data_IF_014698550256
#
_entry.id   IF_014698550256
#
_cell.length_a   1.000
_cell.length_b   1.000
_cell.length_c   1.000
_cell.angle_alpha   90.00
_cell.angle_beta   90.00
_cell.angle_gamma   90.00
#
_symmetry.space_group_name_H-M   'P 1'
#
loop_
_entity.id
_entity.type
_entity.pdbx_description
1 polymer ?
#
# COMPACT_ATOMS: atom_id res chain seq x y z
N UNK A 1 17.58 5.45 9.09
CA UNK A 1 18.25 4.32 8.92
C UNK A 1 17.52 4.55 6.92
N UNK A 2 18.36 3.65 6.91
CA UNK A 2 18.33 3.08 5.01
C UNK A 2 18.58 1.58 4.76
N UNK A 3 17.83 0.45 4.58
CA UNK A 3 18.02 -1.18 4.37
C UNK A 3 17.33 -1.44 3.10
N UNK A 4 17.34 -2.41 2.45
CA UNK A 4 16.27 -3.48 1.54
C UNK A 4 15.43 -3.59 2.49
N UNK A 5 14.14 -3.93 1.79
CA UNK A 5 13.15 -5.07 2.10
C UNK A 5 13.97 -6.53 2.39
N UNK A 6 14.53 -6.75 1.84
CA UNK A 6 15.28 -8.10 1.98
C UNK A 6 16.15 -8.05 2.98
N UNK A 7 16.65 -6.91 3.28
CA UNK A 7 17.17 -7.36 4.65
C UNK A 7 16.36 -7.30 5.98
N UNK A 8 15.57 -6.50 5.51
CA UNK A 8 14.60 -6.05 7.09
C UNK A 8 14.00 -7.81 7.09
N UNK A 9 13.52 -8.43 6.18
CA UNK A 9 12.98 -9.47 6.47
C UNK A 9 13.43 -11.01 6.77
N UNK A 10 14.63 -10.98 6.50
CA UNK A 10 15.61 -11.99 6.17
C UNK A 10 15.62 -13.05 7.63
N UNK A 11 15.22 -12.00 8.72
CA UNK A 11 15.35 -12.66 10.29
C UNK A 11 14.16 -12.01 11.13
N UNK A 12 13.03 -13.06 11.78
CA UNK A 12 12.13 -12.88 12.49
C UNK A 12 12.36 -11.43 13.58
N UNK A 13 13.72 -11.60 14.15
CA UNK A 13 14.04 -10.93 15.17
C UNK A 13 14.47 -9.54 14.97
N UNK A 14 14.81 -9.71 13.41
CA UNK A 14 15.53 -8.04 12.60
C UNK A 14 14.04 -7.46 12.51
N UNK A 15 13.16 -7.75 12.16
CA UNK A 15 11.63 -6.91 12.14
C UNK A 15 11.39 -6.60 13.12
N UNK A 16 11.17 -7.33 14.00
CA UNK A 16 10.26 -7.17 15.30
C UNK A 16 11.31 -6.39 16.05
N UNK A 17 12.59 -5.78 15.83
CA UNK A 17 13.64 -4.73 16.51
C UNK A 17 13.01 -3.86 15.66
N UNK A 18 13.01 -3.72 14.28
CA UNK A 18 12.49 -2.91 13.15
C UNK A 18 11.05 -2.52 14.11
N UNK A 19 10.17 -3.14 14.38
CA UNK A 19 9.16 -2.71 15.10
C UNK A 19 9.08 -2.15 16.32
N UNK A 20 9.89 -2.62 17.11
CA UNK A 20 10.03 -1.71 18.51
C UNK A 20 11.03 -0.55 18.22
N UNK A 21 11.91 -0.50 17.09
CA UNK A 21 12.56 1.12 16.81
C UNK A 21 10.85 2.00 16.90
N UNK A 22 11.35 3.47 17.62
CA UNK A 22 10.12 3.96 17.86
C UNK A 22 10.05 5.20 16.74
N UNK A 23 10.40 4.45 15.47
CA UNK A 23 10.18 5.49 14.43
C UNK A 23 9.35 6.03 14.34
N UNK A 24 9.39 7.78 13.53
CA UNK A 24 8.26 8.56 13.38
C UNK A 24 7.61 8.27 11.82
N UNK A 25 8.40 8.13 11.13
CA UNK A 25 8.06 8.05 9.98
C UNK A 25 8.84 6.18 9.28
N UNK A 26 8.27 5.85 8.34
CA UNK A 26 8.10 4.96 7.27
C UNK A 26 8.05 5.02 5.92
N UNK A 27 9.76 5.41 5.52
CA UNK A 27 9.56 5.72 4.00
C UNK A 27 9.50 4.26 2.92
N UNK A 28 8.43 3.52 2.29
CA UNK A 28 8.68 2.55 1.62
C UNK A 28 9.07 3.19 -0.43
N UNK A 29 10.19 3.01 -0.84
CA UNK A 29 10.20 3.28 -2.06
C UNK A 29 9.53 1.96 -2.96
N UNK A 30 9.83 2.20 -4.22
CA UNK A 30 9.05 1.27 -5.34
C UNK A 30 8.15 0.46 -4.66
N UNK A 31 6.75 0.87 -3.89
CA UNK A 31 5.77 -0.01 -3.28
C UNK A 31 4.63 -0.47 -4.14
N UNK A 32 5.15 -0.60 -5.75
CA UNK A 32 4.38 -1.48 -6.43
C UNK A 32 4.70 -2.35 -6.80
N UNK A 33 6.28 -2.75 -6.18
CA UNK A 33 6.58 -4.17 -6.02
C UNK A 33 5.94 -5.12 -4.89
N UNK A 34 5.20 -4.59 -4.29
CA UNK A 34 4.38 -4.98 -2.63
C UNK A 34 3.05 -6.12 -3.54
N UNK A 35 3.19 -7.03 -3.53
CA UNK A 35 1.87 -7.66 -4.12
C UNK A 35 1.43 -8.50 -2.96
N UNK A 36 -0.07 -8.03 -3.27
CA UNK A 36 -1.14 -8.67 -2.23
C UNK A 36 -2.28 -9.24 -2.91
N UNK A 37 -3.11 -10.04 -2.40
CA UNK A 37 -3.97 -10.62 -2.80
C UNK A 37 -4.65 -11.16 -0.95
N UNK A 38 -5.92 -10.94 -1.15
CA UNK A 38 -6.91 -10.96 -0.12
C UNK A 38 -6.49 -12.82 0.98
N UNK A 39 -6.37 -13.62 -0.07
CA UNK A 39 -6.12 -15.29 0.52
C UNK A 39 -4.49 -15.16 0.85
N UNK A 40 -4.02 -14.28 0.02
CA UNK A 40 -2.18 -14.74 0.26
C UNK A 40 -1.32 -13.53 -0.12
N UNK A 41 -1.35 -12.69 0.97
CA UNK A 41 -0.74 -11.35 0.35
C UNK A 41 1.14 -12.18 0.80
N UNK A 42 1.65 -11.42 0.04
CA UNK A 42 3.31 -11.78 -0.07
C UNK A 42 3.97 -11.21 1.17
N UNK A 43 5.10 -11.74 1.44
CA UNK A 43 6.05 -11.76 2.48
C UNK A 43 6.51 -9.99 2.60
N UNK A 44 7.18 -9.47 1.24
CA UNK A 44 7.07 -8.33 1.16
C UNK A 44 5.94 -7.30 1.84
N UNK A 45 4.90 -8.01 1.55
CA UNK A 45 3.69 -6.42 2.14
C UNK A 45 3.62 -6.89 3.59
N UNK A 46 3.11 -8.71 4.01
CA UNK A 46 3.61 -8.80 5.53
C UNK A 46 4.25 -7.88 6.16
N UNK A 47 5.59 -7.71 5.61
CA UNK A 47 6.56 -7.00 6.66
C UNK A 47 6.35 -5.43 6.81
N UNK A 48 5.83 -4.87 5.65
CA UNK A 48 5.88 -3.44 5.76
C UNK A 48 4.35 -3.36 6.73
N UNK A 49 3.09 -4.04 6.56
CA UNK A 49 2.12 -4.01 6.86
C UNK A 49 2.56 -4.08 8.47
N UNK A 50 3.25 -4.83 8.99
CA UNK A 50 3.79 -4.66 10.55
C UNK A 50 4.09 -3.93 10.38
N UNK A 51 4.90 -3.21 9.80
CA UNK A 51 6.05 -1.41 9.99
C UNK A 51 5.21 -0.41 10.26
N UNK A 52 4.31 -0.76 9.34
CA UNK A 52 2.84 0.46 9.38
C UNK A 52 2.15 0.66 10.25
N UNK A 53 1.97 -0.66 11.32
CA UNK A 53 1.11 -0.52 12.18
C UNK A 53 1.91 0.05 13.70
N UNK A 54 3.04 -0.11 13.70
CA UNK A 54 3.93 0.52 14.79
C UNK A 54 4.52 2.09 14.29
N UNK A 55 4.44 2.51 13.17
CA UNK A 55 5.09 3.70 13.01
C UNK A 55 4.24 4.80 12.46
N UNK A 56 3.85 6.32 12.58
CA UNK A 56 2.64 6.90 12.59
C UNK A 56 2.73 7.34 11.36
N UNK A 57 3.69 7.41 10.65
CA UNK A 57 3.80 8.44 9.16
C UNK A 57 4.02 7.18 8.74
N UNK A 58 3.46 6.89 7.48
CA UNK A 58 3.88 6.41 6.26
C UNK A 58 3.76 6.68 4.81
N UNK A 59 4.83 7.06 4.38
CA UNK A 59 5.27 7.60 2.78
C UNK A 59 5.38 6.22 1.80
N UNK A 60 4.34 5.98 0.80
CA UNK A 60 4.88 5.04 -0.29
C UNK A 60 5.06 6.16 -1.39
N UNK A 61 6.17 5.80 -1.60
CA UNK A 61 6.62 6.36 -3.02
C UNK A 61 6.96 5.32 -4.12
N UNK A 62 5.66 5.54 -5.30
CA UNK A 62 5.42 4.40 -6.19
C UNK A 62 5.43 4.86 -7.76
N UNK A 63 5.78 4.37 -8.92
CA UNK A 63 5.68 4.38 -10.01
C UNK A 63 4.12 3.88 -9.99
N UNK A 64 3.26 4.18 -11.11
CA UNK A 64 1.47 4.61 -11.15
C UNK A 64 1.74 3.42 -12.30
N UNK A 65 1.92 1.72 -12.17
CA UNK A 65 1.43 0.80 -13.09
C UNK A 65 0.15 1.25 -12.71
N UNK A 66 -1.30 1.65 -13.75
CA UNK A 66 -2.52 1.55 -13.86
C UNK A 66 -2.44 0.05 -13.99
N UNK A 67 -1.83 -0.62 -14.46
CA UNK A 67 -1.64 -2.24 -15.34
C UNK A 67 -2.02 -3.19 -14.11
N UNK A 68 -1.53 -2.49 -12.84
CA UNK A 68 -1.57 -3.25 -11.70
C UNK A 68 -2.74 -4.01 -11.06
N UNK A 69 -3.60 -3.28 -11.51
CA UNK A 69 -5.22 -3.85 -10.87
C UNK A 69 -5.50 -2.86 -9.71
N UNK A 70 -7.14 -3.40 -9.49
CA UNK A 70 -7.24 -2.53 -8.45
C UNK A 70 -7.05 -3.11 -6.81
N UNK A 71 -6.91 -4.73 -6.94
CA UNK A 71 -6.49 -5.03 -5.46
C UNK A 71 -4.81 -4.25 -5.26
N UNK A 72 -4.11 -4.25 -5.77
CA UNK A 72 -2.43 -3.99 -6.02
C UNK A 72 -2.49 -1.95 -4.83
N UNK A 73 -3.35 -1.46 -6.16
CA UNK A 73 -3.73 -0.17 -5.38
C UNK A 73 -4.72 -0.34 -4.07
N UNK A 74 -5.90 -0.99 -3.81
CA UNK A 74 -6.50 -0.94 -2.33
C UNK A 74 -4.84 -1.33 -1.46
N UNK A 75 -4.77 -2.51 -1.81
CA UNK A 75 -3.31 -2.84 -0.87
C UNK A 75 -2.91 -2.06 -0.36
N UNK A 76 -2.01 -1.04 -1.26
CA UNK A 76 -1.09 0.15 -0.81
C UNK A 76 -2.02 1.30 -0.17
N UNK A 77 -3.19 1.49 -0.49
CA UNK A 77 -3.92 2.73 0.16
C UNK A 77 -4.27 1.62 1.65
N UNK A 78 -4.61 0.15 1.81
CA UNK A 78 -4.75 -0.28 3.30
C UNK A 78 -3.69 -0.10 4.26
N UNK A 79 -2.37 0.00 4.03
CA UNK A 79 -1.17 -0.08 4.24
C UNK A 79 -1.21 1.32 5.11
N UNK A 80 -1.87 2.97 4.43
CA UNK A 80 -2.13 3.73 5.07
C UNK A 80 -3.00 4.09 5.65
N UNK A 81 -3.96 3.86 5.46
CA UNK A 81 -5.22 3.36 6.79
C UNK A 81 -6.09 2.26 6.37
N UNK A 82 -5.72 1.20 7.37
CA UNK A 82 -6.36 0.39 7.23
C UNK A 82 -8.08 -0.35 7.66
N UNK A 83 -7.99 1.63 8.58
CA UNK A 83 -9.55 1.09 9.26
C UNK A 83 -10.50 1.92 8.30
N UNK A 84 -9.99 2.63 6.97
CA UNK A 84 -10.57 2.88 5.89
C UNK A 84 -10.86 2.10 5.03
N UNK A 85 -9.18 1.31 4.83
CA UNK A 85 -9.45 0.35 3.34
C UNK A 85 -9.47 -0.61 3.82
N UNK A 86 -10.56 -1.48 4.36
CA UNK A 86 -10.65 -2.89 5.24
C UNK A 86 -11.28 -3.87 4.14
N UNK A 87 -12.21 -3.22 3.38
CA UNK A 87 -13.15 -4.35 2.46
C UNK A 87 -12.72 -4.07 1.22
N UNK A 88 -12.37 -4.60 0.05
CA UNK A 88 -12.03 -4.55 -1.22
C UNK A 88 -13.07 -4.61 -1.75
N UNK A 89 -14.36 -5.28 -1.79
CA UNK A 89 -15.69 -4.90 -2.23
C UNK A 89 -16.26 -3.87 -2.34
N UNK A 90 -16.40 -3.40 -1.40
CA UNK A 90 -17.07 -1.74 -0.93
C UNK A 90 -16.20 -1.20 -1.87
N UNK A 91 -14.88 -1.36 -1.63
CA UNK A 91 -13.79 -0.33 -2.65
C UNK A 91 -13.55 -0.15 -3.88
N UNK A 92 -14.31 -2.03 -4.51
CA UNK A 92 -14.18 -1.92 -5.98
C UNK A 92 -15.69 -0.98 -6.39
N UNK A 93 -16.66 -0.87 -5.47
CA UNK A 93 -18.17 -0.75 -5.64
C UNK A 93 -17.92 0.83 -6.02
N UNK A 94 -17.18 1.18 -4.89
CA UNK A 94 -16.78 2.28 -4.74
C UNK A 94 -16.00 3.29 -6.34
N UNK A 95 -15.18 2.65 -6.41
CA UNK A 95 -14.47 3.36 -7.55
C UNK A 95 -15.29 3.15 -8.74
N UNK A 96 -16.32 1.92 -8.79
CA UNK A 96 -17.00 2.20 -10.11
C UNK A 96 -18.44 3.36 -9.77
N UNK A 97 -18.56 3.83 -9.23
CA UNK A 97 -19.89 4.80 -8.92
C UNK A 97 -19.13 6.22 -9.08
N UNK A 98 -17.30 6.39 -8.97
CA UNK A 98 -16.49 7.15 -9.48
C UNK A 98 -16.14 7.57 -10.81
N UNK A 99 -15.92 6.50 -10.99
CA UNK A 99 -15.45 6.19 -12.67
C UNK A 99 -16.34 7.07 -13.89
N UNK A 100 -17.74 7.49 -13.38
CA UNK A 100 -18.80 8.05 -14.85
C UNK A 100 -18.06 9.84 -14.48
N UNK A 101 -17.96 10.05 -13.40
CA UNK A 101 -17.86 11.44 -12.92
C UNK A 101 -15.82 11.79 -13.36
N UNK A 102 -15.02 10.85 -13.79
CA UNK A 102 -13.39 10.55 -14.21
C UNK A 102 -13.89 10.64 -15.49
N UNK A 103 -14.81 10.04 -16.43
CA UNK A 103 -14.81 10.04 -17.71
C UNK A 103 -15.96 11.45 -18.05
N UNK A 104 -16.43 12.16 -17.45
CA UNK A 104 -17.07 13.75 -17.73
C UNK A 104 -16.40 14.31 -17.73
N UNK A 105 -14.82 14.44 -16.84
CA UNK A 105 -13.83 15.26 -17.10
C UNK A 105 -12.78 15.47 -18.21
N UNK A 106 -12.91 14.23 -18.74
CA UNK A 106 -11.81 13.81 -20.11
C UNK A 106 -12.91 13.98 -21.04
N UNK A 107 -14.05 14.26 -20.88
CA UNK A 107 -15.00 14.46 -21.87
C UNK A 107 -14.80 16.57 -21.84
N UNK A 108 -14.71 17.09 -20.80
CA UNK A 108 -14.48 18.56 -20.77
C UNK A 108 -13.59 19.27 -20.99
N UNK A 109 -12.38 18.66 -21.03
CA UNK A 109 -11.28 19.30 -21.20
C UNK A 109 -10.62 18.67 -23.02
N UNK A 110 -11.37 18.02 -23.50
CA UNK A 110 -11.20 18.19 -24.81
C UNK A 110 -11.87 19.24 -25.96
N UNK A 111 -12.75 20.36 -25.64
CA UNK A 111 -13.56 21.51 -26.09
C UNK A 111 -13.23 22.43 -25.88
#
# INVERSE_FOLDING_TARGET
MICSLDFARRSKQRLEHLCEAEWDLLVVDEAHHLVWSEDAPSREYQAIEQLAEHVPGVLLLTATPEQLGMESHFARLRLLDPNRFHDFAQFVEEQKNYRPVADARCHAAGR
#
